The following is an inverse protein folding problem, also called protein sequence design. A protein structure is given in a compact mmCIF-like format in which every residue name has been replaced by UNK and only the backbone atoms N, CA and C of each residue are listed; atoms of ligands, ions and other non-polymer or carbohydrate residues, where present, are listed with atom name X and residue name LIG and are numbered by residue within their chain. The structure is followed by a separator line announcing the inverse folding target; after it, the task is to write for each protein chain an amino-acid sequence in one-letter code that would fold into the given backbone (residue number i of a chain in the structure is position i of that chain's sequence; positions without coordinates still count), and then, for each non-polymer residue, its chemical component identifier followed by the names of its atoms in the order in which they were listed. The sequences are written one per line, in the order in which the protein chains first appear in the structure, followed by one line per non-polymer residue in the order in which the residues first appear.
data_IF_207306365565
#
_entry.id   IF_207306365565
#
_cell.length_a   1.000
_cell.length_b   1.000
_cell.length_c   1.000
_cell.angle_alpha   90.00
_cell.angle_beta   90.00
_cell.angle_gamma   90.00
#
_symmetry.space_group_name_H-M   'P 1'
#
loop_
_entity.id
_entity.type
_entity.pdbx_description
1 polymer ?
#
# COMPACT_ATOMS: atom_id res chain seq x y z
N UNK A 1 -30.06 0.88 -6.52
CA UNK A 1 -28.48 0.74 -5.90
C UNK A 1 -27.96 -0.51 -6.43
N UNK A 2 -26.85 -0.51 -7.40
CA UNK A 2 -26.56 -1.37 -8.22
C UNK A 2 -25.22 -2.33 -7.48
N UNK A 3 -25.65 -3.39 -6.68
CA UNK A 3 -24.44 -4.07 -5.65
C UNK A 3 -23.42 -4.42 -6.04
N UNK A 4 -22.40 -4.81 -5.67
CA UNK A 4 -20.84 -5.06 -6.22
C UNK A 4 -21.28 -6.59 -7.24
N UNK A 5 -22.01 -7.22 -6.89
CA UNK A 5 -21.76 -8.67 -7.19
C UNK A 5 -22.92 -8.61 -8.66
N UNK A 6 -23.80 -7.54 -8.67
CA UNK A 6 -24.36 -7.15 -10.57
C UNK A 6 -23.46 -6.05 -10.84
N UNK A 7 -23.08 -5.76 -10.83
CA UNK A 7 -21.91 -4.73 -12.03
C UNK A 7 -21.78 -5.31 -12.49
N UNK A 8 -21.62 -4.73 -14.00
CA UNK A 8 -21.19 -5.11 -14.96
C UNK A 8 -19.98 -4.43 -15.69
N UNK A 9 -20.51 -2.92 -15.35
CA UNK A 9 -19.54 -1.90 -16.24
C UNK A 9 -18.59 -1.31 -14.96
N UNK A 10 -17.57 -0.24 -15.26
CA UNK A 10 -16.74 0.46 -14.39
C UNK A 10 -17.44 1.20 -13.97
N UNK A 11 -18.28 1.99 -14.43
CA UNK A 11 -19.66 2.61 -13.36
C UNK A 11 -20.14 1.84 -12.22
N UNK A 12 -21.11 1.24 -12.94
CA UNK A 12 -21.33 0.21 -11.98
C UNK A 12 -20.81 -0.44 -10.44
N UNK A 13 -19.55 -0.29 -11.04
CA UNK A 13 -18.73 -1.06 -9.98
C UNK A 13 -18.51 -0.02 -8.99
N UNK A 14 -17.78 0.69 -9.65
CA UNK A 14 -17.47 2.44 -9.16
C UNK A 14 -18.82 3.10 -8.26
N UNK A 15 -20.04 2.47 -8.89
CA UNK A 15 -21.17 2.99 -7.54
C UNK A 15 -21.75 1.74 -6.41
N UNK A 16 -21.01 0.56 -6.92
CA UNK A 16 -21.33 -0.55 -5.39
C UNK A 16 -19.88 -0.29 -4.39
N UNK A 17 -18.81 0.34 -4.23
CA UNK A 17 -18.08 0.46 -3.52
C UNK A 17 -18.56 1.03 -2.04
N UNK A 18 -19.60 1.89 -2.40
CA UNK A 18 -21.04 2.39 -0.93
C UNK A 18 -20.82 1.01 0.11
N UNK A 19 -21.04 0.25 -0.46
CA UNK A 19 -21.12 -1.17 0.58
C UNK A 19 -19.92 -1.95 1.44
N UNK A 20 -18.93 -1.05 0.93
CA UNK A 20 -17.26 -1.72 1.66
C UNK A 20 -17.34 -0.90 2.95
N UNK A 21 -17.97 0.30 2.81
CA UNK A 21 -17.68 1.53 3.66
C UNK A 21 -18.65 1.99 5.07
N UNK A 22 -19.65 1.53 4.51
CA UNK A 22 -20.95 1.61 5.86
C UNK A 22 -21.85 3.21 5.56
N UNK A 23 -21.16 3.87 5.44
CA UNK A 23 -21.33 5.55 5.67
C UNK A 23 -21.14 6.09 4.24
N UNK A 24 -21.82 5.68 3.41
CA UNK A 24 -21.21 6.01 1.86
C UNK A 24 -20.74 7.15 1.34
N UNK A 25 -19.71 7.52 2.57
CA UNK A 25 -19.02 9.01 2.43
C UNK A 25 -17.67 8.55 1.65
N UNK A 26 -18.16 8.70 0.04
CA UNK A 26 -17.25 7.88 -0.69
C UNK A 26 -16.78 9.08 -1.78
N UNK A 27 -17.55 10.21 -2.13
CA UNK A 27 -17.49 10.88 -3.23
C UNK A 27 -16.36 11.74 -3.69
N UNK A 28 -15.16 11.58 -2.52
CA UNK A 28 -14.10 11.97 -3.13
C UNK A 28 -13.30 10.67 -3.72
N UNK A 29 -13.19 9.61 -3.08
CA UNK A 29 -12.80 8.52 -4.05
C UNK A 29 -13.46 8.36 -5.44
N UNK A 30 -14.70 7.88 -5.06
CA UNK A 30 -15.62 8.22 -6.45
C UNK A 30 -15.12 8.97 -7.40
N UNK A 31 -14.97 10.68 -7.13
CA UNK A 31 -14.09 11.31 -8.05
C UNK A 31 -12.87 10.76 -8.64
N UNK A 32 -12.14 10.31 -8.03
CA UNK A 32 -10.51 9.82 -8.16
C UNK A 32 -10.65 8.75 -9.29
N UNK A 33 -11.28 7.69 -9.07
CA UNK A 33 -11.61 6.84 -10.39
C UNK A 33 -12.75 7.41 -11.37
N UNK A 34 -13.45 8.20 -11.34
CA UNK A 34 -14.63 9.00 -12.55
C UNK A 34 -14.01 8.93 -13.92
N UNK A 35 -12.48 9.70 -13.62
CA UNK A 35 -11.80 10.34 -14.86
C UNK A 35 -11.45 8.55 -15.87
N UNK A 36 -11.35 7.36 -15.38
CA UNK A 36 -11.29 6.05 -15.91
C UNK A 36 -12.74 5.59 -16.34
N UNK A 37 -13.67 5.88 -15.18
CA UNK A 37 -15.26 5.60 -15.82
C UNK A 37 -15.32 5.96 -17.01
N UNK A 38 -15.39 7.32 -16.95
CA UNK A 38 -15.54 8.53 -18.47
C UNK A 38 -14.83 7.77 -19.23
N UNK A 39 -12.96 8.09 -19.31
CA UNK A 39 -11.87 8.51 -20.33
C UNK A 39 -11.65 7.28 -20.82
N UNK A 40 -12.00 6.19 -20.16
CA UNK A 40 -11.22 4.74 -20.38
C UNK A 40 -11.87 3.75 -19.67
N UNK A 41 -13.11 3.60 -19.54
CA UNK A 41 -14.11 2.53 -18.88
C UNK A 41 -13.66 0.82 -19.19
N UNK A 42 -13.14 0.31 -20.26
CA UNK A 42 -12.48 -0.64 -19.88
C UNK A 42 -11.07 -1.35 -19.23
N UNK A 43 -10.76 0.21 -18.42
CA UNK A 43 -9.48 0.03 -17.48
C UNK A 43 -10.32 -0.66 -15.97
N UNK A 44 -11.00 0.35 -15.82
CA UNK A 44 -11.58 -0.05 -14.46
C UNK A 44 -12.31 -1.32 -14.56
N UNK A 45 -13.42 -1.84 -15.57
CA UNK A 45 -13.66 -2.88 -16.00
C UNK A 45 -12.81 -4.29 -15.85
N UNK A 46 -11.25 -4.22 -16.39
CA UNK A 46 -10.85 -5.16 -16.37
C UNK A 46 -10.22 -4.76 -14.70
N UNK A 47 -9.64 -3.70 -14.39
CA UNK A 47 -9.06 -3.79 -12.95
C UNK A 47 -9.92 -4.10 -11.88
N UNK A 48 -10.84 -3.51 -11.95
CA UNK A 48 -12.15 -4.01 -11.05
C UNK A 48 -13.02 -5.47 -11.01
N UNK A 49 -12.61 -6.05 -12.23
CA UNK A 49 -13.08 -7.49 -12.12
C UNK A 49 -12.69 -8.83 -11.28
N UNK A 50 -11.94 -9.83 -11.61
CA UNK A 50 -11.46 -10.63 -10.90
C UNK A 50 -10.70 -10.70 -9.64
N UNK A 51 -9.78 -9.77 -9.76
CA UNK A 51 -9.04 -9.54 -8.49
C UNK A 51 -9.67 -8.41 -7.52
N UNK A 52 -10.60 -7.46 -7.91
CA UNK A 52 -11.34 -6.80 -6.79
C UNK A 52 -12.28 -7.84 -6.43
N UNK A 53 -12.85 -8.78 -6.81
CA UNK A 53 -13.84 -9.71 -6.12
C UNK A 53 -13.59 -10.58 -5.47
N UNK A 54 -12.13 -10.99 -5.68
CA UNK A 54 -11.01 -12.02 -5.24
C UNK A 54 -10.73 -10.91 -3.94
N UNK A 55 -10.72 -10.18 -3.70
CA UNK A 55 -9.68 -9.22 -2.98
C UNK A 55 -10.76 -8.98 -1.42
N UNK A 56 -12.23 -8.88 -1.77
CA UNK A 56 -13.20 -9.03 -0.79
C UNK A 56 -13.61 -10.47 -0.59
N UNK A 57 -14.24 -11.43 -1.25
CA UNK A 57 -14.62 -12.33 -1.17
C UNK A 57 -13.75 -13.87 -0.58
N UNK A 58 -12.59 -13.51 -0.73
CA UNK A 58 -11.52 -14.49 -0.12
C UNK A 58 -11.59 -14.68 1.29
N UNK A 59 -12.30 -15.57 1.61
CA UNK A 59 -13.12 -16.51 3.09
C UNK A 59 -11.53 -16.52 3.68
N UNK A 60 -10.69 -16.74 3.77
CA UNK A 60 -9.56 -17.23 4.69
C UNK A 60 -9.02 -15.96 5.31
N UNK A 61 -9.69 -14.74 5.30
CA UNK A 61 -9.30 -13.43 6.32
C UNK A 61 -10.40 -13.13 7.15
N UNK A 62 -10.90 -12.86 8.20
CA UNK A 62 -12.34 -12.17 8.19
C UNK A 62 -12.05 -10.47 7.86
N UNK A 63 -13.37 -10.28 7.73
CA UNK A 63 -13.33 -8.75 6.94
C UNK A 63 -12.65 -8.00 7.87
N UNK A 64 -13.06 -7.97 9.30
CA UNK A 64 -11.34 -6.38 10.14
C UNK A 64 -10.46 -7.11 9.91
N UNK A 65 -9.80 -8.46 9.43
CA UNK A 65 -8.37 -8.09 9.76
C UNK A 65 -8.11 -8.51 8.31
N UNK A 66 -8.69 -8.24 7.43
CA UNK A 66 -8.18 -8.22 5.44
C UNK A 66 -8.28 -6.48 5.45
N UNK A 67 -8.57 -5.71 6.02
CA UNK A 67 -9.04 -4.26 5.89
C UNK A 67 -7.60 -3.73 6.89
N UNK A 68 -7.36 -4.28 8.11
CA UNK A 68 -5.87 -4.12 8.77
C UNK A 68 -5.14 -4.08 8.10
N UNK A 69 -4.65 -5.60 6.99
CA UNK A 69 -3.72 -5.89 6.26
C UNK A 69 -3.62 -4.98 5.06
N UNK A 70 -5.00 -4.25 3.97
CA UNK A 70 -5.00 -3.56 3.50
C UNK A 70 -4.47 -2.04 3.92
N UNK A 71 -4.84 -1.77 4.90
CA UNK A 71 -4.18 -0.27 5.46
C UNK A 71 -2.62 -0.42 5.44
N UNK A 72 -2.52 -1.88 5.95
CA UNK A 72 -0.65 -1.44 6.23
C UNK A 72 0.03 -1.59 4.71
N UNK A 73 -0.50 -2.16 3.84
CA UNK A 73 -0.17 -2.11 2.64
C UNK A 73 0.25 -0.55 2.18
N UNK A 74 -1.48 0.05 2.48
CA UNK A 74 -1.49 1.11 1.95
C UNK A 74 -0.58 2.06 2.47
N UNK A 75 -0.41 2.18 3.42
CA UNK A 75 0.53 3.03 4.54
C UNK A 75 2.11 2.52 3.93
N UNK A 76 2.46 1.75 3.66
CA UNK A 76 3.65 1.11 3.27
C UNK A 76 3.94 1.36 1.74
N UNK A 77 3.01 1.99 0.86
CA UNK A 77 2.54 2.45 -0.37
C UNK A 77 2.24 3.94 -0.50
N UNK A 78 2.31 4.52 0.61
CA UNK A 78 2.24 5.85 1.26
C UNK A 78 0.89 6.71 0.29
N UNK A 79 -0.23 5.71 0.31
CA UNK A 79 -1.01 6.24 -0.44
C UNK A 79 -2.66 6.74 0.05
N UNK A 80 -2.56 8.31 0.57
CA UNK A 80 -3.20 8.39 1.33
C UNK A 80 -4.76 8.53 1.07
N UNK A 81 -5.08 8.87 -0.39
CA UNK A 81 -6.62 8.38 -0.67
C UNK A 81 -7.19 6.90 -0.37
N UNK A 82 -6.14 6.30 -0.24
CA UNK A 82 -6.76 4.52 -0.26
C UNK A 82 -6.85 4.08 1.28
N UNK A 83 -6.10 4.86 2.14
CA UNK A 83 -5.81 4.72 3.99
C UNK A 83 -7.20 5.75 4.20
N UNK A 84 -8.11 6.60 3.70
CA UNK A 84 -9.09 7.24 4.16
C UNK A 84 -10.41 6.36 3.84
N UNK A 85 -10.58 5.61 2.24
CA UNK A 85 -11.52 4.57 2.31
C UNK A 85 -11.63 3.65 3.45
N UNK A 86 -10.12 2.95 3.11
CA UNK A 86 -9.98 1.82 3.99
C UNK A 86 -9.88 2.05 5.32
N UNK A 87 -9.65 2.67 6.34
CA UNK A 87 -10.34 3.27 7.67
C UNK A 87 -11.52 3.32 7.94
N UNK A 88 -12.60 3.63 6.55
CA UNK A 88 -13.93 3.95 6.89
C UNK A 88 -14.35 2.20 7.01
N UNK A 89 -13.62 1.26 5.82
CA UNK A 89 -14.16 -0.07 5.59
C UNK A 89 -13.63 -1.14 6.80
N UNK A 90 -12.34 -0.68 7.64
CA UNK A 90 -12.31 -1.66 8.62
C UNK A 90 -12.84 -0.77 10.07
N UNK A 91 -13.15 0.27 10.45
CA UNK A 91 -14.69 0.34 11.38
C UNK A 91 -15.65 -0.39 10.87
N UNK A 92 -16.18 -0.03 9.68
CA UNK A 92 -17.66 -0.94 9.38
C UNK A 92 -17.34 -2.07 9.58
N UNK A 93 -16.00 -2.97 9.33
CA UNK A 93 -15.98 -4.19 9.81
C UNK A 93 -15.42 -4.30 11.07
N UNK A 94 -15.70 -3.44 12.50
CA UNK A 94 -15.39 -3.90 13.44
C UNK A 94 -14.28 -3.63 14.19
N UNK A 95 -12.85 -2.77 13.50
CA UNK A 95 -11.97 -2.23 13.90
C UNK A 95 -12.16 -1.84 14.93
N UNK A 96 -11.59 -1.11 16.03
CA UNK A 96 -11.08 -0.42 16.67
C UNK A 96 -9.87 1.03 16.52
N UNK A 97 -10.12 1.83 16.71
CA UNK A 97 -8.87 2.72 16.84
C UNK A 97 -8.00 2.65 16.96
N UNK A 98 -7.93 1.98 18.12
CA UNK A 98 -6.39 1.29 18.53
C UNK A 98 -5.71 0.32 17.35
N UNK A 99 -6.41 -0.82 16.91
CA UNK A 99 -6.02 -1.99 15.92
C UNK A 99 -5.61 -0.87 14.46
N UNK A 100 -6.28 -0.07 14.49
CA UNK A 100 -5.59 1.47 13.43
C UNK A 100 -4.76 1.66 13.44
N UNK A 101 -4.11 2.56 14.47
CA UNK A 101 -3.10 3.26 15.04
C UNK A 101 -1.69 2.04 15.37
N UNK A 102 -2.26 0.77 15.69
CA UNK A 102 -1.34 0.08 15.78
C UNK A 102 -0.58 -0.45 14.30
N UNK A 103 -1.60 -0.68 13.66
CA UNK A 103 -1.19 -0.81 11.77
C UNK A 103 0.37 0.53 11.74
N UNK A 104 -0.79 2.22 11.63
CA UNK A 104 -0.06 2.64 11.74
C UNK A 104 1.44 3.01 12.08
N UNK A 105 1.62 3.02 13.56
CA UNK A 105 2.70 2.68 14.08
C UNK A 105 3.84 1.13 13.32
N UNK A 106 3.19 -0.02 13.05
CA UNK A 106 4.09 -1.14 12.72
C UNK A 106 4.56 -0.36 10.95
N UNK A 107 3.77 -0.16 10.42
CA UNK A 107 3.90 0.70 8.81
C UNK A 107 5.23 1.79 9.04
N UNK A 108 5.03 2.47 9.99
CA UNK A 108 5.67 3.70 10.15
C UNK A 108 7.26 3.26 10.54
N UNK A 109 7.25 2.47 11.56
CA UNK A 109 8.58 1.67 11.81
C UNK A 109 8.77 1.01 10.99
N UNK A 110 8.17 0.44 10.38
CA UNK A 110 9.42 -0.78 9.16
C UNK A 110 9.81 -0.04 8.15
N UNK A 111 8.91 1.06 7.61
CA UNK A 111 9.52 2.14 7.02
C UNK A 111 10.80 2.62 7.58
N UNK A 112 11.12 3.26 8.90
CA UNK A 112 12.53 3.73 8.83
C UNK A 112 13.35 2.64 9.22
N UNK A 113 12.77 1.46 9.89
CA UNK A 113 14.05 0.35 10.00
C UNK A 113 14.84 -0.30 8.74
N UNK A 114 13.78 -0.37 7.43
CA UNK A 114 14.56 -0.80 6.43
C UNK A 114 15.34 0.28 5.50
N UNK A 115 14.94 1.70 5.95
CA UNK A 115 16.08 2.58 5.40
C UNK A 115 17.21 2.78 6.45
N UNK A 116 17.30 2.20 7.47
CA UNK A 116 18.30 2.17 8.53
C UNK A 116 19.13 0.57 7.72
N UNK A 117 18.66 -0.29 7.51
CA UNK A 117 19.38 -1.54 6.99
C UNK A 117 19.57 -1.20 5.70
N UNK A 118 19.52 -0.37 4.74
CA UNK A 118 19.73 -0.36 3.45
C UNK A 118 21.08 1.16 3.37
N UNK A 119 21.18 1.46 4.72
CA UNK A 119 22.42 2.45 4.51
C UNK A 119 23.12 1.99 5.33
N UNK A 120 23.10 0.99 6.42
CA UNK A 120 24.17 0.35 6.96
C UNK A 120 24.87 -0.87 5.66
N UNK A 121 24.00 -1.45 4.55
CA UNK A 121 24.92 -2.30 4.02
C UNK A 121 26.10 -1.03 2.63
N UNK A 122 25.02 0.34 2.71
CA UNK A 122 26.02 0.90 1.95
C UNK A 122 27.23 1.44 2.60
N UNK A 123 27.04 1.81 4.11
CA UNK A 123 28.11 2.11 4.32
C UNK A 123 28.85 0.94 4.81
N UNK A 124 28.57 -0.54 5.27
CA UNK A 124 29.76 -1.40 5.10
C UNK A 124 30.69 -1.36 4.06
N UNK A 125 30.02 -1.47 2.99
CA UNK A 125 30.39 -1.76 1.86
C UNK A 125 31.20 -0.65 0.88
N UNK A 126 31.09 0.42 1.38
CA UNK A 126 31.76 1.85 1.43
C UNK A 126 32.78 1.75 2.27
N UNK A 127 33.19 1.61 3.34
CA UNK A 127 34.08 1.71 4.05
C UNK A 127 35.03 -0.12 3.55
N UNK A 128 34.78 -0.90 3.24
CA UNK A 128 35.29 -1.85 2.69
C UNK A 128 35.69 -1.68 1.68
N UNK A 129 35.48 -0.47 0.63
CA UNK A 129 36.40 -0.23 -0.42
C UNK A 129 37.16 0.32 -0.07
N UNK A 130 36.91 1.46 0.65
CA UNK A 130 38.14 2.74 1.46
C UNK A 130 39.26 2.04 2.10
N UNK A 131 38.50 1.22 2.81
CA UNK A 131 40.36 0.52 2.99
C UNK A 131 41.24 -0.11 2.15
N UNK A 132 40.51 -1.18 1.20
CA UNK A 132 41.34 -1.37 0.70
C UNK A 132 42.03 -0.23 -0.54
N UNK A 133 41.49 0.51 -0.69
CA UNK A 133 42.15 1.55 -1.73
C UNK A 133 43.20 2.03 -0.90
N UNK A 134 43.16 2.70 0.79
CA UNK A 134 44.23 2.99 1.20
C UNK A 134 45.12 2.29 1.45
N UNK A 135 45.18 0.45 1.71
CA UNK A 135 46.06 -0.30 2.17
C UNK A 135 46.77 -0.16 0.57
N UNK A 136 46.60 -0.48 -0.90
CA UNK A 136 47.07 -0.49 -2.08
C UNK A 136 48.01 1.19 -2.11
N UNK A 137 47.89 2.18 -1.53
CA UNK A 137 47.94 3.25 -1.84
C UNK A 137 49.54 3.49 -0.57
N UNK A 138 48.99 3.17 0.70
CA UNK A 138 50.28 2.13 1.20
C UNK A 138 51.66 1.50 0.70
N UNK A 139 51.11 0.32 0.17
CA UNK A 139 52.06 -0.36 -0.96
C UNK A 139 52.63 0.26 -1.70
N UNK A 140 51.94 0.94 -2.83
CA UNK A 140 52.94 1.47 -3.74
C UNK A 140 53.76 2.25 -3.37
N UNK A 141 53.20 3.29 -2.37
CA UNK A 141 54.12 4.53 -2.06
C UNK A 141 55.45 3.83 -1.15
N UNK A 142 55.54 2.66 -0.83
CA UNK A 142 56.40 1.76 -0.45
C UNK A 142 57.49 1.17 -1.46
N UNK A 143 56.98 1.05 -2.21
CA UNK A 143 57.61 0.70 -3.91
C UNK A 143 58.81 1.88 -4.57
N UNK A 144 58.59 2.93 -4.28
CA UNK A 144 59.18 4.23 -4.73
C UNK A 144 60.32 4.80 -4.25
N UNK A 145 60.71 3.72 -3.18
CA UNK A 145 61.57 4.49 -2.04
C UNK A 145 62.89 3.42 -2.13
#
# INVERSE_FOLDING_TARGET
MVTMKKAKTGQEMLDSWQELVGNGEIDDIKRVFQVFAEKMPTLLEHYTQTPLIESIERGTLDPKTRELVILGILAAMQCGPGLIFHIQGAVHAGATVEEIMEVMFLSAYQHGKVQVAALGQSVEEGLRRAEKMQAKAKKSGKKSK
#
